data_IF_849978384353
#
_entry.id   IF_849978384353
#
_cell.length_a   1.000
_cell.length_b   1.000
_cell.length_c   1.000
_cell.angle_alpha   90.00
_cell.angle_beta   90.00
_cell.angle_gamma   90.00
#
_symmetry.space_group_name_H-M   'P 1'
#
loop_
_entity.id
_entity.type
_entity.pdbx_description
1 polymer ?
#
# COMPACT_ATOMS: atom_id res chain seq x y z
N UNK A 1 -10.80 4.98 -3.77
CA UNK A 1 -11.54 4.77 -3.09
C UNK A 1 -11.86 2.96 -3.38
N UNK A 2 -12.05 2.32 -4.09
CA UNK A 2 -11.97 0.37 -4.04
C UNK A 2 -11.02 -0.17 -3.42
N UNK A 3 -9.83 0.24 -3.01
CA UNK A 3 -8.54 -0.17 -2.33
C UNK A 3 -8.65 0.46 -0.65
N UNK A 4 -9.56 1.28 -0.28
CA UNK A 4 -10.22 1.22 1.16
C UNK A 4 -10.94 -0.51 1.76
N UNK A 5 -11.82 -0.63 0.83
CA UNK A 5 -13.02 -1.53 1.31
C UNK A 5 -12.01 -2.57 0.82
N UNK A 6 -11.26 -3.37 0.38
CA UNK A 6 -10.14 -4.01 -0.12
C UNK A 6 -9.35 -4.64 0.50
N UNK A 7 -8.54 -3.22 1.23
CA UNK A 7 -7.38 -3.14 2.32
C UNK A 7 -8.19 -3.82 3.58
N UNK A 8 -8.95 -2.94 4.17
CA UNK A 8 -9.90 -3.43 5.23
C UNK A 8 -10.26 -5.08 5.35
N UNK A 9 -11.09 -5.74 3.70
CA UNK A 9 -10.83 -7.17 4.04
C UNK A 9 -10.15 -7.95 4.21
N UNK A 10 -8.50 -7.14 3.32
CA UNK A 10 -7.55 -8.16 3.40
C UNK A 10 -6.88 -7.91 4.74
N UNK A 11 -6.89 -6.96 5.68
CA UNK A 11 -6.54 -7.43 6.79
C UNK A 11 -6.85 -8.38 8.02
N UNK A 12 -8.34 -8.45 7.40
CA UNK A 12 -9.02 -9.73 8.11
C UNK A 12 -8.33 -10.95 7.73
N UNK A 13 -7.89 -11.40 6.83
CA UNK A 13 -7.14 -12.52 6.02
C UNK A 13 -6.33 -13.29 7.22
N UNK A 14 -5.47 -12.47 7.87
CA UNK A 14 -4.48 -13.80 8.75
C UNK A 14 -5.36 -14.41 9.82
N UNK A 15 -6.66 -13.65 10.09
CA UNK A 15 -7.71 -14.38 11.02
C UNK A 15 -8.41 -15.51 10.81
N UNK A 16 -8.90 -14.68 9.38
CA UNK A 16 -9.62 -16.01 9.14
C UNK A 16 -10.08 -16.88 7.99
N UNK A 17 -8.27 -17.14 7.44
CA UNK A 17 -7.72 -17.38 6.38
C UNK A 17 -6.85 -18.87 6.86
N UNK A 18 -6.57 -19.82 6.50
CA UNK A 18 -5.23 -20.37 6.56
C UNK A 18 -4.47 -19.74 5.61
N UNK A 19 -3.13 -20.14 5.61
CA UNK A 19 -1.92 -19.66 4.91
C UNK A 19 -2.09 -19.71 2.85
N UNK A 20 -2.82 -21.43 2.70
CA UNK A 20 -3.19 -21.37 1.41
C UNK A 20 -4.38 -21.40 1.04
N UNK A 21 -5.23 -20.23 1.81
CA UNK A 21 -6.37 -20.10 0.99
C UNK A 21 -6.33 -18.44 0.54
N UNK A 22 -5.71 -17.86 1.20
CA UNK A 22 -5.08 -16.44 1.50
C UNK A 22 -4.27 -16.75 0.05
N UNK A 23 -2.77 -17.73 0.01
CA UNK A 23 -2.47 -17.37 -1.80
C UNK A 23 -3.60 -17.47 -2.74
N UNK A 24 -4.40 -19.03 -2.35
CA UNK A 24 -5.57 -18.88 -3.34
C UNK A 24 -6.31 -18.12 -4.12
N UNK A 25 -7.08 -17.18 -2.99
CA UNK A 25 -7.55 -16.33 -2.73
C UNK A 25 -7.25 -14.98 -3.29
N UNK A 26 -6.17 -14.94 -3.40
CA UNK A 26 -5.25 -13.20 -4.29
C UNK A 26 -5.13 -13.62 -5.18
N UNK A 27 -3.98 -14.69 -5.42
CA UNK A 27 -3.74 -15.38 -6.61
C UNK A 27 -5.24 -15.46 -7.86
N UNK A 28 -6.51 -15.88 -7.57
CA UNK A 28 -7.49 -16.64 -8.21
C UNK A 28 -7.99 -14.87 -8.59
N UNK A 29 -7.91 -13.86 -7.45
CA UNK A 29 -8.81 -12.61 -7.64
C UNK A 29 -7.30 -11.98 -8.81
N UNK A 30 -6.36 -12.17 -8.57
CA UNK A 30 -5.29 -11.34 -9.68
C UNK A 30 -5.42 -12.18 -11.12
N UNK A 31 -5.61 -13.58 -10.89
CA UNK A 31 -6.08 -14.05 -12.63
C UNK A 31 -6.88 -13.35 -13.28
N UNK A 32 -8.17 -12.98 -12.12
CA UNK A 32 -9.70 -12.79 -12.39
C UNK A 32 -9.09 -11.09 -13.58
N UNK A 33 -8.68 -10.17 -12.76
CA UNK A 33 -8.36 -8.67 -12.72
C UNK A 33 -7.56 -9.00 -14.51
N UNK A 34 -6.22 -10.03 -14.44
CA UNK A 34 -5.22 -9.88 -15.72
C UNK A 34 -6.47 -10.11 -16.71
N UNK A 35 -6.98 -11.13 -16.87
CA UNK A 35 -7.85 -11.73 -17.54
C UNK A 35 -9.06 -11.38 -18.24
N UNK A 36 -9.38 -10.36 -17.29
CA UNK A 36 -10.96 -9.44 -17.22
C UNK A 36 -10.14 -8.14 -18.82
N UNK A 37 -9.11 -7.69 -17.91
CA UNK A 37 -8.05 -6.62 -18.84
C UNK A 37 -7.90 -7.00 -20.04
N UNK A 38 -7.21 -8.29 -20.21
CA UNK A 38 -7.10 -8.90 -21.77
C UNK A 38 -8.43 -8.93 -22.59
N UNK A 39 -9.42 -9.01 -21.97
CA UNK A 39 -10.70 -9.18 -22.41
C UNK A 39 -10.87 -7.88 -23.18
N UNK A 40 -11.24 -6.93 -22.20
CA UNK A 40 -11.92 -5.77 -22.43
C UNK A 40 -11.01 -5.11 -23.70
N UNK A 41 -9.82 -4.89 -23.23
CA UNK A 41 -8.56 -4.74 -24.29
C UNK A 41 -8.84 -5.32 -25.67
N UNK A 42 -9.09 -6.73 -25.97
CA UNK A 42 -9.73 -7.45 -27.09
C UNK A 42 -10.93 -6.61 -27.85
N UNK A 43 -11.68 -6.45 -26.69
CA UNK A 43 -12.95 -5.68 -27.43
C UNK A 43 -12.86 -3.82 -27.53
N UNK A 44 -12.17 -3.24 -27.67
CA UNK A 44 -11.80 -1.87 -26.92
C UNK A 44 -10.46 -1.76 -28.64
N UNK A 45 -10.62 -1.85 -29.41
CA UNK A 45 -9.34 -1.10 -30.53
C UNK A 45 -9.78 0.36 -30.53
N UNK A 46 -11.01 0.78 -30.57
CA UNK A 46 -10.95 2.57 -30.02
C UNK A 46 -11.40 2.89 -28.70
N UNK A 47 -10.54 3.53 -28.28
CA UNK A 47 -10.15 4.73 -27.52
C UNK A 47 -10.79 4.79 -26.32
N UNK A 48 -10.27 4.74 -24.87
CA UNK A 48 -9.93 5.92 -24.42
C UNK A 48 -8.76 5.62 -23.41
N UNK A 49 -7.81 6.63 -23.23
CA UNK A 49 -7.30 7.11 -22.16
C UNK A 49 -6.45 6.04 -21.09
N UNK A 50 -5.34 6.27 -20.72
CA UNK A 50 -4.60 6.09 -19.48
C UNK A 50 -4.39 4.55 -18.65
N UNK A 51 -3.83 4.06 -18.81
CA UNK A 51 -2.71 2.66 -18.71
C UNK A 51 -2.48 3.12 -17.26
N UNK A 52 -3.88 2.99 -15.86
CA UNK A 52 -3.08 2.85 -14.31
C UNK A 52 -3.08 1.26 -14.40
N UNK A 53 -1.87 0.63 -13.47
CA UNK A 53 -1.54 -0.46 -13.27
C UNK A 53 -2.07 -0.50 -11.87
N UNK A 54 -2.73 0.41 -11.16
CA UNK A 54 -2.54 0.00 -9.00
C UNK A 54 -3.73 -1.05 -9.57
N UNK A 55 -4.81 -1.29 -9.86
CA UNK A 55 -5.46 -2.19 -9.63
C UNK A 55 -5.20 -3.82 -9.55
N UNK A 56 -4.09 -4.16 -10.40
CA UNK A 56 -3.20 -5.21 -10.64
C UNK A 56 -2.02 -5.41 -9.59
N UNK A 57 -1.85 -4.30 -9.16
CA UNK A 57 -0.58 -4.36 -8.37
C UNK A 57 -0.77 -4.38 -7.13
N UNK A 58 -2.13 -3.84 -6.57
CA UNK A 58 -2.89 -3.99 -5.19
C UNK A 58 -2.84 -5.45 -4.82
N UNK A 59 -3.39 -6.36 -5.21
CA UNK A 59 -3.86 -8.33 -5.03
C UNK A 59 -1.96 -8.17 -4.61
N UNK A 60 -1.25 -8.27 -5.93
CA UNK A 60 0.49 -8.74 -5.84
C UNK A 60 0.88 -8.05 -4.23
N UNK A 61 0.88 -6.63 -4.33
CA UNK A 61 1.60 -6.43 -3.37
C UNK A 61 0.78 -6.75 -1.47
N UNK A 62 -0.36 -7.43 -1.60
CA UNK A 62 -1.09 -8.12 -0.85
C UNK A 62 -0.81 -9.59 -0.62
N UNK A 63 -0.27 -10.02 -1.41
CA UNK A 63 0.39 -11.34 -1.82
C UNK A 63 1.96 -11.73 -1.23
N UNK A 64 2.56 -10.42 -1.55
CA UNK A 64 3.76 -10.19 -1.24
C UNK A 64 4.07 -9.85 0.39
N UNK A 65 3.14 -9.37 1.21
CA UNK A 65 3.16 -8.56 2.72
C UNK A 65 2.66 -9.72 3.13
N UNK A 66 1.61 -10.76 2.47
CA UNK A 66 1.32 -12.08 3.21
C UNK A 66 2.70 -12.87 3.08
N UNK A 67 3.36 -13.24 2.55
CA UNK A 67 4.52 -14.30 2.40
C UNK A 67 5.79 -13.85 2.69
N UNK A 68 5.77 -11.95 3.40
CA UNK A 68 7.10 -11.93 4.25
C UNK A 68 6.34 -12.30 5.39
N UNK A 69 5.17 -11.95 5.65
CA UNK A 69 5.06 -12.49 7.36
C UNK A 69 4.86 -13.73 7.52
N UNK A 70 3.92 -14.78 6.60
CA UNK A 70 4.30 -15.63 6.69
C UNK A 70 6.14 -16.19 6.65
N UNK A 71 6.66 -15.71 6.41
CA UNK A 71 8.09 -16.31 6.19
C UNK A 71 9.19 -15.96 7.41
N UNK A 72 8.78 -14.40 7.97
CA UNK A 72 9.33 -13.95 9.29
C UNK A 72 8.50 -14.26 10.49
N UNK A 73 7.52 -14.84 10.48
CA UNK A 73 6.39 -14.74 11.84
C UNK A 73 6.10 -13.37 12.48
N UNK A 74 6.54 -12.38 11.64
CA UNK A 74 6.10 -11.17 12.13
C UNK A 74 4.63 -10.60 11.33
N UNK A 75 3.74 -10.17 12.11
CA UNK A 75 2.35 -9.85 11.43
C UNK A 75 2.80 -7.95 11.16
N UNK A 76 3.42 -7.60 11.70
CA UNK A 76 4.04 -6.36 11.41
C UNK A 76 4.27 -5.65 10.14
N UNK A 77 4.66 -6.89 8.77
CA UNK A 77 5.35 -7.10 7.56
C UNK A 77 3.83 -7.20 7.07
N UNK A 78 2.87 -7.82 7.79
CA UNK A 78 1.19 -7.57 6.86
C UNK A 78 0.68 -6.05 7.45
N UNK A 79 0.54 -6.07 8.47
CA UNK A 79 -0.45 -5.50 8.78
C UNK A 79 -0.11 -3.65 8.78
N UNK A 80 1.31 -3.07 9.01
CA UNK A 80 1.70 -1.83 8.52
C UNK A 80 1.71 -1.92 7.21
N UNK A 81 2.47 -2.31 6.19
CA UNK A 81 2.17 -1.48 4.69
C UNK A 81 1.11 -1.57 4.28
N UNK A 82 -0.29 -2.54 4.51
CA UNK A 82 -1.28 -2.51 4.00
C UNK A 82 -2.07 -1.57 4.50
N UNK A 83 -1.89 -1.59 5.78
CA UNK A 83 -3.06 -0.14 6.35
C UNK A 83 -2.91 1.26 6.19
N UNK A 84 -0.99 1.47 6.18
CA UNK A 84 -0.59 2.43 5.22
C UNK A 84 -1.41 2.88 4.05
N UNK A 85 -1.44 1.55 3.05
CA UNK A 85 -1.70 1.70 1.66
C UNK A 85 -3.05 2.06 1.76
N UNK A 86 -3.89 1.75 2.30
CA UNK A 86 -5.59 1.34 2.39
C UNK A 86 -5.90 2.93 2.95
N UNK A 87 -5.17 3.00 3.73
CA UNK A 87 -6.07 4.45 4.66
C UNK A 87 -5.23 5.74 4.35
N UNK A 88 -3.73 5.90 4.17
CA UNK A 88 -3.04 6.72 4.32
C UNK A 88 -2.93 7.57 2.92
N UNK A 89 -3.01 6.81 1.94
CA UNK A 89 -3.33 7.24 0.04
C UNK A 89 -4.75 8.06 -0.16
N UNK A 90 -5.48 7.35 0.38
CA UNK A 90 -6.78 7.56 0.08
C UNK A 90 -6.92 9.21 0.73
N UNK A 91 -6.72 9.51 2.43
CA UNK A 91 -6.64 10.59 3.06
C UNK A 91 -5.99 11.37 2.67
N UNK A 92 -5.00 11.09 1.98
CA UNK A 92 -3.80 12.44 0.89
C UNK A 92 -4.62 12.67 0.03
N UNK A 93 -5.30 11.90 -1.16
CA UNK A 93 -5.78 12.17 -2.27
C UNK A 93 -7.39 12.92 -1.81
N UNK A 94 -7.72 12.70 -0.71
CA UNK A 94 -9.16 13.64 -0.01
C UNK A 94 -8.61 14.80 0.13
N UNK A 95 -7.04 15.36 0.74
CA UNK A 95 -6.86 16.72 1.84
C UNK A 95 -6.60 17.32 0.32
N UNK A 96 -5.03 16.18 -0.33
CA UNK A 96 -4.82 17.03 -1.16
C UNK A 96 -5.40 17.73 -2.49
N UNK A 97 -6.88 17.21 -2.86
CA UNK A 97 -7.51 17.81 -4.11
C UNK A 97 -8.34 19.11 -3.12
N UNK A 98 -8.89 18.70 -2.00
CA UNK A 98 -9.46 20.13 -1.14
C UNK A 98 -8.62 21.11 -0.76
N UNK A 99 -7.32 21.41 -0.94
CA UNK A 99 -6.72 22.34 -0.81
C UNK A 99 -5.70 22.96 -1.77
N UNK A 100 -5.59 24.31 -1.87
CA UNK A 100 -4.95 25.48 -3.03
C UNK A 100 -3.58 25.10 -2.28
N UNK A 101 -2.73 24.02 -2.23
CA UNK A 101 -1.40 24.04 -2.07
C UNK A 101 -0.55 23.80 -3.42
N UNK A 102 0.80 23.82 -3.14
CA UNK A 102 1.90 23.51 -3.66
C UNK A 102 1.57 22.92 -4.41
N UNK A 103 1.17 22.29 -5.85
CA UNK A 103 0.88 20.70 -6.42
C UNK A 103 2.91 21.14 -6.91
N UNK A 104 3.27 19.75 -6.77
CA UNK A 104 4.61 19.70 -7.51
C UNK A 104 4.47 18.66 -8.70
N UNK A 105 4.61 19.20 -9.64
CA UNK A 105 4.44 18.24 -11.04
C UNK A 105 5.61 17.42 -11.07
N UNK A 106 4.98 15.89 -10.96
CA UNK A 106 6.51 14.92 -11.26
C UNK A 106 5.71 14.15 -12.03
N UNK A 107 6.16 14.25 -13.87
CA UNK A 107 5.97 13.86 -15.43
C UNK A 107 4.81 13.79 -15.45
N UNK A 108 3.64 13.61 -15.24
CA UNK A 108 2.04 13.68 -16.29
C UNK A 108 1.13 13.94 -15.26
N UNK A 109 1.93 13.47 -13.30
CA UNK A 109 1.02 13.68 -12.28
C UNK A 109 1.59 15.04 -11.48
N UNK A 110 0.44 15.31 -10.95
CA UNK A 110 0.98 16.73 -10.07
C UNK A 110 0.15 15.93 -9.01
N UNK A 111 1.20 16.29 -7.70
CA UNK A 111 0.69 15.67 -6.48
C UNK A 111 0.98 16.99 -5.39
N UNK A 112 0.16 17.29 -4.33
CA UNK A 112 0.05 17.74 -3.51
C UNK A 112 1.04 17.37 -2.48
N UNK A 113 1.61 19.10 -2.03
CA UNK A 113 2.87 19.11 -0.62
C UNK A 113 1.53 18.70 0.38
N UNK A 114 0.60 19.42 0.34
CA UNK A 114 -0.19 18.87 1.52
C UNK A 114 -0.73 17.64 1.66
N UNK A 115 -0.85 16.90 0.86
CA UNK A 115 -1.54 15.87 0.29
C UNK A 115 -0.20 14.73 1.00
N UNK A 116 1.18 14.97 0.23
CA UNK A 116 2.16 13.72 1.13
C UNK A 116 2.13 14.18 2.38
N UNK A 117 1.97 15.68 2.76
CA UNK A 117 2.35 15.59 4.75
C UNK A 117 1.24 15.06 5.36
N UNK A 118 -0.02 15.22 4.64
CA UNK A 118 -1.25 14.70 5.50
C UNK A 118 -0.81 12.77 5.10
N UNK A 119 -0.47 12.05 4.09
CA UNK A 119 0.42 10.56 4.19
C UNK A 119 1.00 10.57 5.18
N UNK A 120 2.19 11.03 5.38
CA UNK A 120 3.22 10.87 6.47
C UNK A 120 2.29 11.08 7.45
N UNK A 121 1.78 12.00 8.06
CA UNK A 121 1.02 12.50 9.26
C UNK A 121 0.46 11.02 10.05
N UNK A 122 -0.97 10.69 8.59
CA UNK A 122 -1.95 9.94 8.99
C UNK A 122 -0.92 8.03 8.61
N UNK A 123 -0.17 8.18 8.18
CA UNK A 123 0.69 6.79 8.11
C UNK A 123 1.52 6.99 9.13
N UNK A 124 1.55 7.45 10.22
CA UNK A 124 2.58 7.35 11.56
C UNK A 124 1.77 7.55 12.43
N UNK A 125 0.05 8.16 12.36
CA UNK A 125 -0.72 7.78 13.56
C UNK A 125 -1.09 6.58 13.45
N UNK A 126 -1.34 5.70 11.75
CA UNK A 126 -1.66 4.38 12.03
C UNK A 126 -0.36 3.52 12.85
N UNK A 127 0.80 3.64 12.09
CA UNK A 127 1.55 3.02 12.58
C UNK A 127 1.57 2.88 14.15
N UNK A 128 1.87 3.92 15.38
CA UNK A 128 1.43 3.94 16.33
C UNK A 128 0.14 3.36 16.92
N UNK A 129 -0.90 3.49 16.51
CA UNK A 129 -1.81 2.28 16.84
C UNK A 129 -1.92 1.07 16.68
N UNK A 130 -1.18 0.78 15.54
CA UNK A 130 -0.49 -1.11 15.27
C UNK A 130 0.00 -1.40 15.75
N UNK A 131 1.34 -0.92 16.14
CA UNK A 131 2.57 -1.03 16.78
C UNK A 131 2.32 -1.10 18.27
N UNK A 132 1.16 -0.49 18.69
CA UNK A 132 0.64 -0.96 20.27
C UNK A 132 -0.90 -1.57 20.13
N UNK A 133 -1.08 -1.69 19.43
CA UNK A 133 -2.47 -2.61 19.60
C UNK A 133 -2.35 -4.33 19.34
N UNK A 134 -1.45 -4.46 18.14
CA UNK A 134 -0.37 -5.61 18.13
C UNK A 134 0.48 -6.15 18.79
N UNK A 135 1.14 -5.08 19.81
CA UNK A 135 2.24 -5.33 20.51
C UNK A 135 3.50 -5.51 19.64
N UNK A 136 4.09 -4.49 18.90
CA UNK A 136 4.91 -4.89 18.14
C UNK A 136 6.52 -4.48 18.17
N UNK A 137 6.08 -3.95 19.84
CA UNK A 137 7.76 -3.71 20.44
C UNK A 137 8.57 -2.57 19.43
N UNK A 138 8.76 -1.92 18.28
CA UNK A 138 8.80 -0.98 17.10
C UNK A 138 8.76 0.03 18.25
N UNK A 139 10.30 0.71 18.01
CA UNK A 139 10.49 1.70 18.43
C UNK A 139 9.64 3.71 17.77
N UNK A 140 9.66 4.17 18.34
CA UNK A 140 9.06 5.54 17.55
C UNK A 140 9.75 6.11 16.74
N UNK A 141 11.44 6.18 16.75
CA UNK A 141 12.55 6.71 15.67
C UNK A 141 12.02 5.86 14.59
N UNK A 142 12.00 4.57 14.44
CA UNK A 142 11.49 3.55 13.60
C UNK A 142 10.31 3.63 13.22
N UNK A 143 9.28 3.97 13.29
CA UNK A 143 7.99 4.04 12.86
C UNK A 143 7.66 5.70 12.33
N UNK A 144 8.34 6.22 12.36
CA UNK A 144 9.24 8.32 12.03
C UNK A 144 9.62 7.75 10.16
N UNK A 145 10.78 6.95 10.98
CA UNK A 145 11.01 6.26 9.15
C UNK A 145 10.21 5.72 8.34
N UNK A 146 9.56 5.13 8.50
CA UNK A 146 8.47 4.26 8.02
C UNK A 146 7.34 4.90 7.45
N UNK A 147 7.08 6.54 8.11
CA UNK A 147 6.65 6.94 7.61
C UNK A 147 6.58 8.15 6.23
N UNK A 148 8.23 8.40 6.62
CA UNK A 148 8.74 9.93 5.86
C UNK A 148 9.01 9.13 4.60
N UNK A 149 9.71 8.01 5.06
CA UNK A 149 10.01 6.77 3.79
C UNK A 149 8.97 5.90 2.11
N UNK A 150 7.46 5.92 3.09
CA UNK A 150 6.42 5.30 2.51
C UNK A 150 5.90 7.18 1.80
N UNK A 151 5.90 8.24 2.32
CA UNK A 151 5.74 9.41 1.84
C UNK A 151 6.24 9.94 0.61
N UNK A 152 7.53 9.88 0.93
CA UNK A 152 8.59 9.88 -0.14
C UNK A 152 8.44 9.08 -1.68
N UNK A 153 8.17 7.93 -0.84
CA UNK A 153 7.27 6.83 -2.27
C UNK A 153 6.53 7.08 -2.90
N UNK A 154 5.39 7.73 -2.42
CA UNK A 154 4.05 8.29 -2.40
C UNK A 154 4.30 9.54 -3.36
N UNK A 155 5.25 10.76 -2.78
CA UNK A 155 5.41 11.70 -3.78
C UNK A 155 5.95 11.41 -5.14
N UNK A 156 6.71 10.16 -5.35
CA UNK A 156 7.69 10.29 -6.74
C UNK A 156 6.80 8.73 -7.33
N UNK A 157 5.68 8.29 -6.83
CA UNK A 157 5.27 6.57 -7.39
C UNK A 157 4.21 7.26 -8.37
N UNK A 158 3.98 6.77 -9.54
CA UNK A 158 3.60 7.44 -10.49
C UNK A 158 2.78 6.25 -11.01
N UNK A 159 1.30 6.44 -11.76
CA UNK A 159 0.02 5.30 -12.65
C UNK A 159 -0.07 4.44 -11.78
N UNK A 160 -0.28 4.31 -10.19
CA UNK A 160 -0.79 3.24 -9.93
C UNK A 160 -0.01 2.03 -9.00
N UNK A 161 2.05 2.33 -9.12
CA UNK A 161 2.88 1.87 -8.71
C UNK A 161 2.58 2.52 -7.49
N UNK A 162 2.14 3.26 -6.70
CA UNK A 162 2.24 3.38 -5.40
C UNK A 162 1.69 1.98 -4.56
N UNK A 163 0.94 1.32 -5.19
CA UNK A 163 0.37 0.24 -4.52
C UNK A 163 0.87 -0.94 -4.78
N UNK A 164 2.27 -0.76 -4.55
CA UNK A 164 3.44 -1.71 -4.24
C UNK A 164 4.48 -0.99 -3.66
N UNK A 165 4.97 0.27 -4.59
CA UNK A 165 6.10 0.65 -3.83
C UNK A 165 6.13 0.87 -2.80
N UNK A 166 4.54 1.48 -2.14
CA UNK A 166 4.59 2.26 -0.35
C UNK A 166 4.59 0.90 0.20
N UNK A 167 3.96 -0.07 -0.25
CA UNK A 167 4.20 -1.19 1.04
C UNK A 167 5.68 -1.96 0.98
N UNK A 168 6.18 -2.34 -0.22
CA UNK A 168 7.44 -2.62 -0.18
C UNK A 168 8.79 -1.65 0.92
N UNK A 169 8.56 -0.13 0.76
CA UNK A 169 9.05 0.60 1.44
C UNK A 169 9.18 0.60 2.65
N UNK A 170 7.93 -0.01 3.21
CA UNK A 170 7.52 0.21 4.50
C UNK A 170 8.51 -1.49 4.82
N UNK A 171 8.11 -2.46 4.13
CA UNK A 171 8.86 -3.65 4.41
C UNK A 171 10.69 -3.75 4.36
N UNK A 172 11.08 -2.85 3.10
CA UNK A 172 12.27 -2.46 3.72
C UNK A 172 12.82 -1.92 5.05
N UNK A 173 12.09 -1.13 5.09
CA UNK A 173 12.69 -0.26 6.54
C UNK A 173 13.04 -0.95 7.18
N UNK A 174 11.76 -1.88 7.87
CA UNK A 174 11.41 -2.91 8.99
C UNK A 174 12.27 -4.22 8.95
N UNK A 175 12.86 -4.55 7.62
CA UNK A 175 13.99 -5.65 7.55
C UNK A 175 15.18 -5.03 7.96
N UNK A 176 15.87 -3.77 7.29
CA UNK A 176 16.96 -3.50 7.81
C UNK A 176 16.94 -2.87 9.37
N UNK A 177 16.04 -2.77 9.69
CA UNK A 177 15.70 -2.39 11.35
C UNK A 177 16.17 -4.11 11.53
N UNK A 178 15.82 -5.17 11.56
CA UNK A 178 16.01 -6.36 11.78
C UNK A 178 17.10 -7.04 11.73
N UNK A 179 18.02 -6.62 10.93
CA UNK A 179 19.35 -6.96 10.42
C UNK A 179 20.17 -6.04 11.22
N UNK A 180 19.89 -5.04 11.85
CA UNK A 180 20.65 -4.45 12.79
C UNK A 180 20.72 -4.56 14.04
N UNK A 181 20.13 -5.47 14.42
CA UNK A 181 19.42 -6.16 16.20
C UNK A 181 19.70 -7.29 16.32
N UNK A 182 19.93 -8.48 14.98
CA UNK A 182 20.24 -9.92 14.98
C UNK A 182 21.73 -10.07 14.74
#
# INVERSE_FOLDING_TARGET
MIHIISGLIAQSFPWFLGSSSVFILCLSFLFILLWSKRNIQLQGINCIERKSFGSELFPLSVLLCFYVYKSTDEAAYYYLPIAILTLSDPIAAIVGQHTNSCKIAIGNQTRSLIGTMTFIASALIISIVLNYYFSFQYSVVLLVIVSISSGVIELYSRNGFDNITIPMSVISVLCCNKLIHS
#
